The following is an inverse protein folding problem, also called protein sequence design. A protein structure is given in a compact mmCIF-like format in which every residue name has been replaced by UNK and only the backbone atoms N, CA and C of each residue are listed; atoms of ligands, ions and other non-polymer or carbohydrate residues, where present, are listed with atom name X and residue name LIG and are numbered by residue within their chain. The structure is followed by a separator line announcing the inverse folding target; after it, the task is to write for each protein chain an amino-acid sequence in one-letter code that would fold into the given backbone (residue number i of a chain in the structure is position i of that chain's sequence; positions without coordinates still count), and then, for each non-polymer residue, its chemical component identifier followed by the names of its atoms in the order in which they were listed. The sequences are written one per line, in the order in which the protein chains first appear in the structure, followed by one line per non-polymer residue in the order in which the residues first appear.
data_IF_180701680621
#
_entry.id   IF_180701680621
#
_cell.length_a   1.000
_cell.length_b   1.000
_cell.length_c   1.000
_cell.angle_alpha   90.00
_cell.angle_beta   90.00
_cell.angle_gamma   90.00
#
_symmetry.space_group_name_H-M   'P 1'
#
loop_
_entity.id
_entity.type
_entity.pdbx_description
1 polymer ?
#
# COMPACT_ATOMS: atom_id res chain seq x y z
N UNK A 1 -7.13 12.96 44.82
CA UNK A 1 -7.76 13.53 43.43
C UNK A 1 -7.50 12.27 42.35
N UNK A 2 -8.76 11.40 42.71
CA UNK A 2 -8.69 10.64 40.80
C UNK A 2 -9.14 11.46 39.83
N UNK A 3 -7.95 11.21 38.99
CA UNK A 3 -7.86 11.65 37.77
C UNK A 3 -8.80 10.76 37.29
N UNK A 4 -10.06 11.10 36.90
CA UNK A 4 -11.31 10.60 35.96
C UNK A 4 -10.25 10.54 34.44
N UNK A 5 -9.39 9.90 34.55
CA UNK A 5 -9.15 9.26 32.85
C UNK A 5 -11.00 9.65 32.06
N UNK A 6 -11.21 10.13 30.91
CA UNK A 6 -12.17 9.75 30.13
C UNK A 6 -12.68 8.20 29.98
N UNK A 7 -13.90 8.27 30.18
CA UNK A 7 -14.56 6.94 30.23
C UNK A 7 -14.64 5.77 28.90
N UNK A 8 -13.07 5.40 28.49
CA UNK A 8 -12.30 4.69 27.60
C UNK A 8 -13.65 3.56 27.41
N UNK A 9 -14.11 3.45 25.52
CA UNK A 9 -14.67 2.14 25.56
C UNK A 9 -14.13 1.59 24.52
N UNK A 10 -15.44 0.64 23.86
CA UNK A 10 -14.53 -0.71 23.05
C UNK A 10 -14.81 0.58 21.95
N UNK A 11 -15.62 1.15 21.19
CA UNK A 11 -15.78 2.55 20.87
C UNK A 11 -14.36 3.04 20.44
N UNK A 12 -13.65 2.95 21.11
CA UNK A 12 -12.29 3.78 20.88
C UNK A 12 -11.75 3.14 20.62
N UNK A 13 -11.10 2.24 20.96
CA UNK A 13 -10.27 0.78 20.73
C UNK A 13 -10.45 0.49 19.09
N UNK A 14 -12.20 0.77 19.24
CA UNK A 14 -12.40 0.23 17.18
C UNK A 14 -12.09 1.32 16.72
N UNK A 15 -12.19 2.46 16.92
CA UNK A 15 -11.61 4.07 16.45
C UNK A 15 -10.35 3.44 15.88
N UNK A 16 -9.25 3.29 16.92
CA UNK A 16 -7.92 3.19 16.45
C UNK A 16 -7.52 2.35 15.68
N UNK A 17 -8.23 1.29 16.28
CA UNK A 17 -7.57 -0.03 14.96
C UNK A 17 -8.03 0.04 13.43
N UNK A 18 -9.04 0.49 13.35
CA UNK A 18 -9.75 1.53 12.27
C UNK A 18 -8.97 2.30 11.60
N UNK A 19 -8.43 3.32 12.27
CA UNK A 19 -7.47 4.19 12.03
C UNK A 19 -6.45 3.83 11.61
N UNK A 20 -5.59 3.23 12.23
CA UNK A 20 -4.42 1.71 11.80
C UNK A 20 -4.52 1.26 10.71
N UNK A 21 -5.67 0.20 10.53
CA UNK A 21 -5.52 -0.62 9.33
C UNK A 21 -5.71 -0.07 7.90
N UNK A 22 -6.82 1.50 8.01
CA UNK A 22 -6.90 2.56 6.78
C UNK A 22 -5.66 3.01 6.43
N UNK A 23 -4.98 3.25 7.11
CA UNK A 23 -3.55 4.01 7.38
C UNK A 23 -3.47 5.41 7.40
N UNK A 24 -4.63 5.64 8.21
CA UNK A 24 -4.79 7.03 8.97
C UNK A 24 -4.24 7.30 9.87
N UNK A 25 -3.83 6.59 10.40
CA UNK A 25 -2.57 6.59 11.65
C UNK A 25 -1.45 5.76 11.02
N UNK A 26 -0.38 6.06 11.67
CA UNK A 26 1.30 4.87 12.02
C UNK A 26 0.63 4.64 13.03
N UNK A 27 1.73 3.16 13.60
CA UNK A 27 2.13 2.69 14.44
C UNK A 27 2.30 3.77 15.87
N UNK A 28 3.52 4.55 15.40
CA UNK A 28 4.17 5.57 16.48
C UNK A 28 3.03 6.31 17.08
N UNK A 29 1.85 7.14 16.35
CA UNK A 29 0.88 8.13 16.39
C UNK A 29 -0.51 7.16 17.24
N UNK A 30 -0.44 6.07 16.65
CA UNK A 30 -1.59 5.33 17.43
C UNK A 30 -0.98 5.13 19.35
N UNK A 31 0.21 4.86 19.17
CA UNK A 31 0.94 4.63 20.62
C UNK A 31 1.17 5.80 21.08
N UNK A 32 1.26 7.26 20.68
CA UNK A 32 0.53 8.34 21.30
C UNK A 32 -0.42 8.81 21.80
N UNK A 33 -1.44 8.43 20.95
CA UNK A 33 -2.90 8.55 21.28
C UNK A 33 -2.97 7.36 22.42
N UNK A 34 -2.59 6.57 22.57
CA UNK A 34 -2.98 5.22 23.76
C UNK A 34 -2.08 5.76 24.82
N UNK A 35 -0.90 5.99 24.96
CA UNK A 35 -0.11 6.39 26.16
C UNK A 35 0.73 7.52 26.58
N UNK A 36 0.05 8.82 25.50
CA UNK A 36 0.64 10.25 25.58
C UNK A 36 -0.96 10.67 25.98
N UNK A 37 -1.37 11.16 25.53
CA UNK A 37 -3.48 10.98 25.51
C UNK A 37 -3.76 10.48 27.40
N UNK A 38 -4.29 9.35 26.75
CA UNK A 38 -4.98 8.37 27.65
C UNK A 38 -4.16 7.55 29.03
N UNK A 39 -2.54 7.79 28.51
CA UNK A 39 -2.08 7.07 29.68
C UNK A 39 -2.56 5.63 30.08
N UNK A 40 -2.58 4.74 29.04
CA UNK A 40 -3.24 3.56 28.55
C UNK A 40 -1.51 2.20 28.36
N UNK A 41 -0.88 2.21 29.16
CA UNK A 41 0.32 1.06 29.34
C UNK A 41 0.11 -0.38 29.35
N UNK A 42 -0.08 -0.89 28.35
CA UNK A 42 0.21 -2.77 28.68
C UNK A 42 1.26 -2.72 30.03
N UNK A 43 1.14 -3.80 30.49
CA UNK A 43 0.72 -4.67 31.92
C UNK A 43 2.78 -4.73 31.70
N UNK A 44 2.59 -5.51 30.32
CA UNK A 44 3.86 -5.77 29.93
C UNK A 44 4.39 -5.03 28.74
N UNK A 45 5.71 -3.90 28.99
CA UNK A 45 6.50 -3.01 28.16
C UNK A 45 7.41 -3.80 27.24
N UNK A 46 7.13 -4.98 26.65
CA UNK A 46 7.72 -5.92 25.45
C UNK A 46 7.05 -5.18 24.07
N UNK A 47 7.20 -4.39 24.07
CA UNK A 47 6.42 -3.48 22.60
C UNK A 47 7.34 -4.07 21.53
N UNK A 48 8.46 -4.28 21.77
CA UNK A 48 10.25 -4.66 20.61
C UNK A 48 9.23 -5.57 19.23
N UNK A 49 8.81 -4.74 18.79
CA UNK A 49 8.22 -5.79 17.54
C UNK A 49 6.74 -6.49 17.43
N UNK A 50 6.14 -5.98 18.13
CA UNK A 50 4.57 -6.30 18.64
C UNK A 50 4.01 -5.36 17.66
N UNK A 51 2.78 -6.08 17.00
CA UNK A 51 2.07 -5.97 16.15
C UNK A 51 0.72 -4.83 16.90
N UNK A 52 0.45 -3.46 16.64
CA UNK A 52 -0.12 -2.29 16.96
C UNK A 52 -2.03 -2.89 17.28
N UNK A 53 -2.08 -4.19 16.18
CA UNK A 53 -3.88 -4.42 16.72
C UNK A 53 -3.13 -5.50 18.07
N UNK A 54 -2.10 -6.34 18.17
CA UNK A 54 -2.74 -6.72 19.29
C UNK A 54 -2.13 -6.15 20.63
N UNK A 55 -0.96 -5.14 20.47
CA UNK A 55 -1.15 -4.25 21.39
C UNK A 55 -2.84 -3.55 21.71
N UNK A 56 -3.44 -2.97 20.92
CA UNK A 56 -4.71 -2.57 21.24
C UNK A 56 -5.75 -3.44 21.60
N UNK A 57 -6.06 -4.24 21.10
CA UNK A 57 -6.58 -6.11 21.75
C UNK A 57 -6.13 -6.04 23.30
N UNK A 58 -4.65 -5.95 23.68
CA UNK A 58 -4.44 -6.48 25.03
C UNK A 58 -4.36 -5.21 25.92
N UNK A 59 -4.48 -4.17 25.45
CA UNK A 59 -5.01 -3.06 26.16
C UNK A 59 -6.06 -2.99 26.65
N UNK A 60 -7.11 -3.23 25.80
CA UNK A 60 -8.30 -2.85 25.63
C UNK A 60 -9.21 -4.13 26.56
N UNK A 61 -8.47 -5.14 26.00
CA UNK A 61 -9.22 -6.20 27.72
C UNK A 61 -8.51 -5.89 28.68
N UNK A 62 -7.68 -5.51 29.25
CA UNK A 62 -6.82 -4.97 30.66
C UNK A 62 -7.78 -4.22 31.13
N UNK A 63 -8.32 -2.99 30.38
CA UNK A 63 -9.53 -2.03 30.86
C UNK A 63 -10.62 -2.71 31.43
N UNK A 64 -11.30 -3.92 30.10
CA UNK A 64 -12.61 -4.57 30.42
C UNK A 64 -12.72 -5.56 29.67
N UNK A 65 -12.97 -6.71 30.69
CA UNK A 65 -12.43 -8.27 29.99
C UNK A 65 -13.65 -8.42 28.68
N UNK A 66 -14.70 -8.21 28.22
CA UNK A 66 -15.96 -8.06 27.27
C UNK A 66 -14.94 -7.25 26.00
N UNK A 67 -14.19 -6.10 26.14
CA UNK A 67 -14.20 -4.90 25.17
C UNK A 67 -13.25 -5.94 23.54
N UNK A 68 -12.82 -6.98 24.09
CA UNK A 68 -12.26 -8.18 23.19
C UNK A 68 -13.29 -8.74 22.37
N UNK A 69 -14.25 -9.29 22.69
CA UNK A 69 -15.76 -9.72 22.05
C UNK A 69 -16.10 -8.68 21.14
N UNK A 70 -16.29 -7.44 21.78
CA UNK A 70 -16.81 -6.25 21.11
C UNK A 70 -16.08 -5.64 19.91
N UNK A 71 -14.87 -5.77 20.09
CA UNK A 71 -13.80 -5.15 18.86
C UNK A 71 -13.82 -6.24 17.89
N UNK A 72 -13.57 -7.69 18.16
CA UNK A 72 -13.73 -9.12 16.95
C UNK A 72 -15.10 -8.50 16.36
N UNK A 73 -15.70 -8.41 16.94
CA UNK A 73 -17.18 -8.93 16.62
C UNK A 73 -17.41 -7.52 14.78
N UNK A 74 -17.36 -6.24 16.10
CA UNK A 74 -16.96 -5.14 15.03
C UNK A 74 -16.01 -4.86 13.76
N UNK A 75 -14.93 -5.81 13.70
CA UNK A 75 -13.65 -5.91 12.81
C UNK A 75 -14.21 -6.76 11.77
N UNK A 76 -14.87 -7.82 12.33
CA UNK A 76 -15.23 -8.75 11.54
C UNK A 76 -16.28 -8.16 10.50
N UNK A 77 -17.35 -7.34 10.59
CA UNK A 77 -18.37 -7.06 9.79
C UNK A 77 -17.65 -5.53 9.26
N UNK A 78 -16.59 -5.15 9.19
CA UNK A 78 -16.52 -3.88 8.84
C UNK A 78 -15.54 -3.79 7.22
N UNK A 79 -16.26 -3.54 6.21
CA UNK A 79 -15.94 -3.05 4.80
C UNK A 79 -14.65 -1.80 4.75
N UNK A 80 -14.87 -0.71 6.47
CA UNK A 80 -13.26 -0.13 6.46
C UNK A 80 -12.58 -0.32 6.75
N UNK A 81 -11.83 -1.37 7.07
CA UNK A 81 -10.75 -2.02 7.78
C UNK A 81 -9.52 -2.01 6.80
N UNK A 82 -9.37 -1.91 5.66
CA UNK A 82 -8.70 -1.77 4.18
C UNK A 82 -7.89 -0.63 4.16
N UNK A 83 -6.46 -0.69 4.11
CA UNK A 83 -5.69 0.17 3.10
C UNK A 83 -6.20 0.92 2.34
N UNK A 84 -6.17 2.66 2.78
CA UNK A 84 -6.95 3.41 1.74
C UNK A 84 -5.68 3.67 1.04
N UNK A 85 -5.95 5.09 -0.37
CA UNK A 85 -5.20 5.50 -1.24
C UNK A 85 -4.55 6.68 0.26
N UNK A 86 -5.48 7.34 0.43
CA UNK A 86 -5.20 8.38 1.89
C UNK A 86 -3.87 8.06 2.81
N UNK A 87 -4.59 6.51 3.18
CA UNK A 87 -3.63 5.92 3.99
C UNK A 87 -2.31 5.47 3.38
N UNK A 88 -2.15 5.25 2.67
CA UNK A 88 -0.74 4.93 1.65
C UNK A 88 0.10 5.95 1.55
N UNK A 89 -0.70 7.34 1.00
CA UNK A 89 -0.13 8.58 1.70
C UNK A 89 0.60 9.31 2.69
N UNK A 90 -0.21 8.80 3.78
CA UNK A 90 0.20 8.66 5.25
C UNK A 90 1.15 8.69 5.58
N UNK A 91 1.14 7.21 5.37
CA UNK A 91 2.33 6.47 6.32
C UNK A 91 4.02 6.11 5.25
N UNK A 92 3.74 6.65 3.72
CA UNK A 92 4.74 7.02 3.07
C UNK A 92 5.29 8.58 3.43
N UNK A 93 3.95 9.63 3.73
CA UNK A 93 4.83 10.71 4.42
C UNK A 93 5.80 10.81 5.58
N UNK A 94 4.97 9.91 6.70
CA UNK A 94 5.56 9.31 7.44
C UNK A 94 6.99 8.67 7.62
N UNK A 95 7.17 7.56 6.82
CA UNK A 95 8.12 7.03 6.52
C UNK A 95 9.48 7.62 6.24
N UNK A 96 8.87 8.56 5.12
CA UNK A 96 9.90 9.98 4.76
C UNK A 96 10.35 10.85 5.28
N UNK A 97 9.99 11.32 6.42
CA UNK A 97 9.58 12.22 7.92
C UNK A 97 10.72 11.53 8.78
N UNK A 98 10.97 10.10 8.90
CA UNK A 98 11.35 9.89 9.82
C UNK A 98 10.71 9.24 10.81
N UNK A 99 9.20 9.31 10.85
CA UNK A 99 8.71 9.29 11.86
C UNK A 99 7.92 7.85 11.55
N UNK A 100 8.53 6.84 10.72
CA UNK A 100 8.00 5.13 10.77
C UNK A 100 9.64 4.59 10.25
N UNK A 101 9.57 3.22 10.40
CA UNK A 101 10.17 2.57 9.51
C UNK A 101 10.18 1.58 8.67
N UNK A 102 10.62 1.49 6.96
CA UNK A 102 10.09 0.40 6.17
C UNK A 102 9.67 -1.18 6.42
N UNK A 103 9.53 -1.56 7.74
CA UNK A 103 9.78 -2.46 8.69
C UNK A 103 8.39 -2.46 9.44
N UNK A 104 7.78 -0.92 9.67
CA UNK A 104 6.85 -1.18 10.18
C UNK A 104 5.33 -0.78 9.10
N UNK A 105 6.43 -0.08 7.73
CA UNK A 105 5.23 0.15 6.71
C UNK A 105 4.81 -1.14 6.54
N UNK A 106 5.69 -1.88 6.18
CA UNK A 106 5.51 -3.63 5.56
C UNK A 106 4.76 -3.92 6.80
N UNK A 107 4.70 -4.43 8.08
CA UNK A 107 3.89 -5.30 8.72
C UNK A 107 2.36 -4.43 8.57
N UNK A 108 2.40 -2.60 8.65
CA UNK A 108 0.78 -1.92 8.03
C UNK A 108 0.57 -3.06 7.03
N UNK A 109 1.53 -3.37 6.00
CA UNK A 109 0.55 -3.02 4.18
C UNK A 109 0.14 -4.76 4.28
N UNK A 110 0.76 -5.43 5.40
CA UNK A 110 0.32 -6.89 4.68
C UNK A 110 -0.30 -7.88 6.39
N UNK A 111 -1.18 -7.12 7.16
CA UNK A 111 -1.83 -7.78 8.07
C UNK A 111 -2.90 -8.47 7.40
N UNK A 112 -3.48 -8.55 6.22
CA UNK A 112 -4.27 -9.09 5.76
C UNK A 112 -3.72 -10.38 5.36
N UNK A 113 -2.20 -10.48 4.89
CA UNK A 113 -1.71 -11.64 4.23
C UNK A 113 -1.79 -12.77 5.16
N UNK A 114 -2.80 -13.61 6.08
CA UNK A 114 -2.52 -14.23 7.01
C UNK A 114 -2.82 -15.68 5.98
N UNK A 115 -2.11 -16.61 6.38
CA UNK A 115 -2.27 -17.90 5.35
C UNK A 115 -3.15 -18.94 5.75
N UNK A 116 -4.48 -18.43 4.96
CA UNK A 116 -5.54 -18.93 5.08
C UNK A 116 -6.75 -18.32 4.96
N UNK A 117 -6.94 -17.35 4.14
CA UNK A 117 -8.44 -16.32 4.15
C UNK A 117 -8.20 -15.90 2.47
N UNK A 118 -7.07 -16.77 2.02
CA UNK A 118 -7.06 -15.62 0.32
C UNK A 118 -7.49 -16.39 -0.74
N UNK A 119 -9.13 -16.06 -0.57
CA UNK A 119 -10.07 -15.94 -0.95
C UNK A 119 -9.84 -15.40 -3.00
N UNK A 120 -9.21 -14.67 -2.78
CA UNK A 120 -9.18 -14.27 -4.46
C UNK A 120 -9.98 -13.16 -4.60
N UNK A 121 -10.72 -12.62 -3.41
CA UNK A 121 -11.31 -11.53 -3.40
C UNK A 121 -10.35 -10.38 -3.05
N UNK A 122 -10.33 -9.44 -4.09
CA UNK A 122 -9.85 -8.02 -3.71
C UNK A 122 -10.61 -7.24 -2.82
N UNK A 123 -9.24 -6.85 -1.44
CA UNK A 123 -10.04 -6.17 -0.70
C UNK A 123 -10.19 -4.86 -0.57
N UNK A 124 -9.30 -4.23 -1.61
CA UNK A 124 -9.21 -3.16 -1.88
C UNK A 124 -9.89 -2.57 -3.23
N UNK A 125 -9.87 -1.01 -2.57
CA UNK A 125 -10.70 -0.20 -3.62
C UNK A 125 -10.20 0.43 -4.68
N UNK A 126 -8.92 0.47 -4.64
CA UNK A 126 -7.96 0.84 -5.78
C UNK A 126 -6.54 0.05 -5.87
N UNK A 127 -6.49 -0.16 -7.23
CA UNK A 127 -5.80 -0.90 -7.70
C UNK A 127 -4.59 -0.68 -7.63
N UNK A 128 -3.91 0.50 -7.49
CA UNK A 128 -2.45 0.52 -7.24
C UNK A 128 -2.02 0.67 -5.68
N UNK A 129 -3.10 0.45 -4.88
CA UNK A 129 -2.92 0.56 -3.44
C UNK A 129 -2.94 -1.12 -3.54
N UNK A 130 -3.86 -2.06 -3.59
CA UNK A 130 -4.15 -3.28 -3.83
C UNK A 130 -2.25 -3.92 -4.13
N UNK A 131 -1.92 -3.71 -5.41
CA UNK A 131 -0.50 -3.91 -5.88
C UNK A 131 0.75 -3.63 -4.94
N UNK A 132 0.28 -2.36 -4.15
CA UNK A 132 1.27 -2.02 -3.32
C UNK A 132 1.06 -2.43 -1.90
N UNK A 133 0.50 -2.87 -1.55
CA UNK A 133 0.68 -3.62 -0.35
C UNK A 133 0.45 -5.23 -0.32
N UNK A 134 -0.32 -5.86 -1.77
CA UNK A 134 0.11 -6.93 -1.74
C UNK A 134 1.32 -7.62 -2.20
N UNK A 135 1.52 -7.12 -3.31
CA UNK A 135 3.06 -7.49 -3.81
C UNK A 135 4.12 -6.92 -3.90
N UNK A 136 4.20 -5.64 -4.01
CA UNK A 136 5.48 -4.67 -4.41
C UNK A 136 6.36 -4.38 -2.67
N UNK A 137 5.51 -4.09 -1.56
CA UNK A 137 5.74 -3.83 0.03
C UNK A 137 6.10 -5.28 0.41
N UNK A 138 5.81 -6.62 0.56
CA UNK A 138 5.68 -7.89 0.83
C UNK A 138 7.67 -8.75 0.01
N UNK A 139 7.35 -8.46 -1.21
CA UNK A 139 8.30 -9.00 -1.91
C UNK A 139 8.80 -8.37 -3.30
N UNK A 140 9.38 -7.02 -3.12
CA UNK A 140 9.74 -6.40 -3.71
C UNK A 140 11.22 -6.92 -4.53
N UNK A 141 10.80 -6.57 -6.12
CA UNK A 141 11.97 -7.40 -6.93
C UNK A 141 13.77 -7.38 -6.14
N UNK A 142 13.67 -6.23 -5.57
CA UNK A 142 15.37 -5.68 -5.35
C UNK A 142 14.71 -4.82 -4.16
N UNK A 143 15.79 -4.32 -2.70
CA UNK A 143 15.48 -3.50 -1.76
C UNK A 143 14.66 -2.24 -2.22
N UNK A 144 13.66 -1.61 -1.28
CA UNK A 144 13.20 -0.51 -2.06
C UNK A 144 13.89 0.45 -0.95
N UNK A 145 14.27 1.92 -1.90
CA UNK A 145 15.68 2.61 -1.35
C UNK A 145 14.46 3.97 -0.91
N UNK A 146 14.82 4.99 -0.45
CA UNK A 146 14.07 6.61 0.04
C UNK A 146 13.69 6.62 -1.07
N UNK A 147 14.32 6.56 -3.01
CA UNK A 147 13.82 7.20 -3.82
C UNK A 147 12.51 6.63 -4.37
N UNK A 148 12.75 4.82 -3.99
CA UNK A 148 11.58 4.77 -4.63
C UNK A 148 10.52 4.69 -3.65
N UNK A 149 10.50 5.15 -2.36
CA UNK A 149 9.38 5.38 -1.49
C UNK A 149 8.91 6.62 -1.85
N UNK A 150 9.66 8.01 -1.88
CA UNK A 150 9.85 9.26 -2.62
C UNK A 150 8.65 8.80 -4.45
N UNK A 151 9.07 8.02 -4.74
CA UNK A 151 8.58 7.97 -6.27
C UNK A 151 7.50 7.54 -6.23
N UNK A 152 6.76 6.40 -5.01
CA UNK A 152 5.57 5.83 -5.12
C UNK A 152 5.20 6.57 -4.35
N UNK A 153 5.18 7.74 -3.13
CA UNK A 153 4.59 8.60 -2.80
C UNK A 153 4.15 9.71 -3.91
N UNK A 154 4.94 10.33 -4.61
CA UNK A 154 4.20 10.67 -5.92
C UNK A 154 3.29 10.53 -6.83
N UNK A 155 3.45 8.63 -7.06
CA UNK A 155 2.31 8.47 -7.74
C UNK A 155 1.12 8.55 -7.31
N UNK A 156 1.08 7.90 -5.64
CA UNK A 156 0.07 8.03 -5.04
C UNK A 156 -1.23 9.29 -4.92
N UNK A 157 -0.05 11.04 -4.86
CA UNK A 157 -0.63 12.16 -4.63
C UNK A 157 -1.16 12.80 -6.18
N UNK A 158 -0.62 11.93 -7.23
CA UNK A 158 -1.07 12.92 -8.53
C UNK A 158 -2.74 12.76 -8.98
N UNK A 159 -3.32 14.13 -8.62
CA UNK A 159 -4.44 14.56 -8.38
C UNK A 159 -4.99 13.80 -10.07
N UNK A 160 -4.58 13.39 -10.99
CA UNK A 160 -5.58 13.17 -12.04
C UNK A 160 -5.96 11.40 -11.76
N UNK A 161 -5.83 10.73 -10.80
CA UNK A 161 -6.00 9.80 -10.23
C UNK A 161 -6.30 8.64 -11.26
N UNK A 162 -5.50 7.62 -12.05
CA UNK A 162 -5.53 6.92 -12.92
C UNK A 162 -4.85 5.46 -12.14
N UNK A 163 -6.10 4.68 -11.49
CA UNK A 163 -5.72 3.17 -10.77
C UNK A 163 -4.48 2.66 -11.59
N UNK A 164 -4.64 2.24 -12.74
CA UNK A 164 -4.08 1.61 -13.60
C UNK A 164 -2.84 2.06 -14.22
N UNK A 165 -2.51 3.42 -14.43
CA UNK A 165 -1.47 4.22 -14.33
C UNK A 165 -0.26 4.23 -13.76
N UNK A 166 -1.06 4.28 -12.10
CA UNK A 166 -0.48 4.06 -11.28
C UNK A 166 0.35 2.79 -10.87
N UNK A 167 -0.56 1.79 -10.67
CA UNK A 167 0.01 0.46 -11.03
C UNK A 167 1.13 0.30 -11.91
N UNK A 168 1.08 0.78 -13.22
CA UNK A 168 1.69 0.17 -14.00
C UNK A 168 2.97 1.24 -13.49
N UNK A 169 3.36 2.70 -12.77
CA UNK A 169 4.09 3.50 -12.43
C UNK A 169 4.78 2.87 -11.33
N UNK A 170 4.33 2.04 -10.35
CA UNK A 170 4.82 1.73 -9.44
C UNK A 170 5.56 -0.01 -9.91
N UNK A 171 5.29 -0.71 -11.07
CA UNK A 171 5.75 -1.90 -11.47
C UNK A 171 7.18 -1.28 -12.38
N UNK A 172 6.95 -0.10 -12.49
CA UNK A 172 8.20 0.81 -13.15
C UNK A 172 9.27 1.49 -12.25
N UNK A 173 8.61 1.34 -10.84
CA UNK A 173 9.97 1.74 -9.94
C UNK A 173 11.23 1.39 -10.03
N UNK A 174 12.10 -0.35 -10.53
CA UNK A 174 12.99 -0.88 -10.32
C UNK A 174 13.00 -0.72 -12.01
N UNK A 175 14.71 -0.35 -11.58
CA UNK A 175 15.53 0.14 -13.26
C UNK A 175 14.99 -1.20 -14.15
N UNK A 176 15.60 -2.37 -13.89
CA UNK A 176 15.33 -3.77 -14.42
C UNK A 176 14.12 -3.67 -15.20
N UNK A 177 12.81 -3.41 -14.65
CA UNK A 177 11.88 -3.60 -15.23
C UNK A 177 11.25 -2.73 -15.84
N UNK A 178 11.90 -1.32 -15.82
CA UNK A 178 11.90 -0.47 -17.14
C UNK A 178 12.94 -0.78 -18.63
N UNK A 179 14.11 -1.69 -18.21
CA UNK A 179 14.81 -2.43 -19.59
C UNK A 179 14.03 -2.67 -19.72
N UNK A 180 13.20 -3.82 -19.31
CA UNK A 180 12.14 -4.99 -19.97
C UNK A 180 10.95 -4.76 -20.48
N UNK A 181 10.51 -3.30 -19.85
CA UNK A 181 9.27 -2.55 -20.32
C UNK A 181 10.12 -1.83 -21.99
N UNK A 182 11.55 -1.57 -21.87
CA UNK A 182 11.66 -0.56 -23.45
C UNK A 182 11.92 -1.67 -24.27
N UNK A 183 12.13 -3.01 -23.57
CA UNK A 183 12.53 -4.10 -24.46
C UNK A 183 11.32 -4.78 -25.20
N UNK A 184 10.31 -5.09 -24.51
CA UNK A 184 9.20 -6.10 -25.12
C UNK A 184 8.20 -4.93 -25.89
N UNK A 185 7.99 -4.02 -25.11
CA UNK A 185 7.43 -3.05 -26.07
C UNK A 185 7.76 -2.48 -27.26
N UNK A 186 9.14 -2.34 -27.51
CA UNK A 186 10.16 -1.37 -28.26
C UNK A 186 10.13 -3.02 -29.42
N UNK A 187 9.92 -3.59 -28.97
CA UNK A 187 9.66 -5.20 -30.34
C UNK A 187 8.36 -5.11 -30.77
N UNK A 188 7.59 -4.70 -30.26
CA UNK A 188 6.54 -4.70 -30.35
C UNK A 188 5.91 -3.30 -30.99
N UNK A 189 6.62 -2.34 -30.81
CA UNK A 189 6.48 -1.03 -31.62
C UNK A 189 6.87 -1.08 -33.12
N UNK A 190 8.10 -1.70 -32.86
CA UNK A 190 8.94 -2.17 -34.01
C UNK A 190 8.17 -2.82 -35.38
N UNK A 191 7.00 -4.00 -34.66
CA UNK A 191 6.12 -4.02 -35.45
C UNK A 191 6.78 -5.82 -35.55
N UNK A 192 7.78 -6.39 -34.54
CA UNK A 192 8.43 -8.02 -34.76
C UNK A 192 7.51 -9.04 -34.27
N UNK A 193 6.87 -8.33 -32.89
CA UNK A 193 5.99 -9.30 -31.95
C UNK A 193 4.45 -9.09 -32.43
N UNK A 194 3.67 -9.94 -32.04
CA UNK A 194 1.92 -10.06 -32.42
C UNK A 194 2.13 -9.38 -31.08
N UNK A 195 0.67 -8.61 -31.07
CA UNK A 195 -0.05 -8.13 -29.51
C UNK A 195 -0.39 -9.06 -28.91
N UNK A 196 -0.47 -10.24 -28.90
CA UNK A 196 -0.92 -12.00 -28.30
C UNK A 196 0.78 -11.81 -27.50
N UNK A 197 1.52 -11.71 -27.80
CA UNK A 197 3.19 -12.34 -27.38
C UNK A 197 3.60 -11.08 -26.40
N UNK A 198 2.74 -9.81 -26.76
CA UNK A 198 2.87 -8.48 -25.46
C UNK A 198 2.15 -9.03 -24.82
N UNK A 199 1.02 -9.62 -24.97
CA UNK A 199 0.06 -9.57 -23.45
C UNK A 199 0.73 -10.44 -23.02
N UNK A 200 1.62 -11.71 -22.83
CA UNK A 200 2.23 -12.59 -22.15
C UNK A 200 3.31 -11.56 -21.10
N UNK A 201 4.00 -10.68 -21.71
CA UNK A 201 4.41 -9.46 -20.82
C UNK A 201 3.77 -8.91 -19.53
N UNK A 202 2.34 -8.74 -20.34
CA UNK A 202 1.74 -7.26 -19.77
C UNK A 202 0.68 -8.29 -18.95
N UNK A 203 0.39 -9.03 -18.77
CA UNK A 203 -0.53 -9.98 -17.87
C UNK A 203 0.69 -10.49 -16.82
N UNK A 204 2.30 -10.93 -17.04
CA UNK A 204 2.89 -11.42 -16.36
C UNK A 204 3.06 -10.09 -14.68
N UNK A 205 3.84 -8.94 -15.85
CA UNK A 205 3.82 -8.38 -15.22
C UNK A 205 2.96 -7.04 -14.83
N UNK A 206 1.95 -6.74 -14.97
CA UNK A 206 0.83 -5.64 -14.86
C UNK A 206 -0.36 -6.38 -14.48
N UNK A 207 -0.06 -7.27 -14.82
CA UNK A 207 -1.99 -8.61 -14.81
C UNK A 207 -3.10 -7.85 -15.43
N UNK A 208 -2.57 -7.27 -16.83
CA UNK A 208 -3.78 -7.03 -17.48
C UNK A 208 -3.09 -7.01 -19.17
N UNK A 209 -4.05 -7.36 -20.12
CA UNK A 209 -4.13 -7.59 -21.39
C UNK A 209 -3.73 -6.25 -22.48
N UNK A 210 -3.18 -6.29 -23.53
CA UNK A 210 -3.19 -4.75 -24.23
C UNK A 210 -4.35 -4.28 -24.19
N UNK A 211 -5.55 -5.07 -24.13
CA UNK A 211 -7.18 -4.03 -24.47
C UNK A 211 -7.31 -3.43 -23.27
N UNK A 212 -6.65 -3.66 -22.25
CA UNK A 212 -6.82 -3.16 -20.81
C UNK A 212 -5.37 -2.16 -20.21
N UNK A 213 -4.30 -2.14 -21.00
CA UNK A 213 -3.10 -1.30 -20.76
C UNK A 213 -3.40 -0.34 -21.10
N UNK A 214 -2.98 1.28 -20.19
CA UNK A 214 -3.37 2.39 -20.22
C UNK A 214 -2.91 2.74 -21.20
N UNK A 215 -1.72 2.37 -21.45
CA UNK A 215 -0.67 3.33 -22.76
C UNK A 215 -0.96 2.50 -24.59
N UNK A 216 -1.60 1.95 -24.34
CA UNK A 216 -1.87 1.62 -25.82
C UNK A 216 -1.97 2.08 -26.82
N UNK A 217 -3.01 3.33 -26.79
CA UNK A 217 -3.02 4.55 -27.55
C UNK A 217 -1.89 5.04 -27.73
N UNK A 218 -1.02 5.43 -26.46
CA UNK A 218 -0.12 6.34 -26.85
C UNK A 218 0.51 5.03 -27.74
N UNK A 219 1.23 4.31 -27.46
CA UNK A 219 2.14 3.11 -28.44
C UNK A 219 1.37 2.97 -29.66
N UNK A 220 0.40 2.96 -30.04
CA UNK A 220 -0.19 2.87 -31.22
C UNK A 220 0.51 4.28 -32.20
N UNK A 221 0.22 5.24 -31.67
CA UNK A 221 0.69 6.35 -31.99
C UNK A 221 2.11 6.73 -32.51
N UNK A 222 3.28 5.62 -31.66
CA UNK A 222 4.92 5.77 -32.07
C UNK A 222 5.14 4.74 -32.56
N UNK A 223 4.02 3.78 -33.39
CA UNK A 223 4.65 2.26 -33.91
C UNK A 223 5.45 3.25 -35.01
N UNK A 224 6.54 2.04 -35.51
CA UNK A 224 7.68 2.16 -36.33
C UNK A 224 8.43 3.56 -35.93
N UNK A 225 8.68 4.02 -34.68
CA UNK A 225 9.29 5.29 -34.06
C UNK A 225 9.71 5.40 -32.99
N UNK A 226 10.50 4.06 -33.02
CA UNK A 226 10.97 3.47 -31.29
C UNK A 226 12.00 4.73 -30.65
N UNK A 227 12.19 5.48 -31.44
CA UNK A 227 13.37 7.01 -30.77
C UNK A 227 12.11 7.48 -29.64
N UNK A 228 10.48 7.29 -29.86
CA UNK A 228 10.01 7.65 -29.37
C UNK A 228 9.24 7.29 -27.85
N UNK A 229 9.94 6.08 -27.64
CA UNK A 229 9.46 4.94 -26.73
C UNK A 229 10.09 5.35 -25.16
N UNK A 230 11.47 6.28 -25.15
CA UNK A 230 11.74 6.58 -23.98
C UNK A 230 11.22 7.49 -23.41
N UNK A 231 10.29 8.52 -24.18
CA UNK A 231 9.50 9.44 -23.92
C UNK A 231 8.00 9.19 -22.92
N UNK A 232 7.27 7.73 -23.67
CA UNK A 232 6.80 7.93 -23.24
C UNK A 232 7.24 6.78 -22.01
N UNK A 233 8.05 6.22 -21.31
CA UNK A 233 8.92 5.75 -20.39
C UNK A 233 8.28 6.46 -19.40
N UNK A 234 9.02 7.60 -19.33
CA UNK A 234 9.11 8.56 -18.88
C UNK A 234 7.48 9.13 -18.06
N UNK A 235 6.76 9.08 -18.93
CA UNK A 235 5.37 9.79 -18.58
C UNK A 235 4.40 8.43 -17.82
N UNK A 236 5.21 7.11 -18.02
CA UNK A 236 4.63 5.62 -17.68
C UNK A 236 5.25 5.55 -16.31
N UNK A 237 6.21 5.83 -16.36
CA UNK A 237 7.18 5.61 -14.87
C UNK A 237 6.59 7.31 -13.98
N UNK A 238 6.60 8.16 -14.35
CA UNK A 238 6.03 9.39 -13.96
C UNK A 238 7.29 10.11 -13.13
N UNK A 239 8.39 9.72 -14.08
CA UNK A 239 9.77 10.27 -13.60
C UNK A 239 9.53 11.89 -14.33
N UNK A 240 9.86 12.94 -12.85
CA UNK A 240 9.92 14.16 -13.55
C UNK A 240 11.10 14.50 -14.36
N UNK A 241 10.52 15.51 -15.28
CA UNK A 241 11.42 16.00 -16.53
C UNK A 241 12.87 16.20 -15.86
#
# INVERSE_FOLDING_TARGET
MKDKMPPVTSVYFIGLLKAYLRGTKTKQEVLQDLYGEINLQPADLDDSGEDVTRILLRTATAVHENYYQEIVGALTQATDSTPTREGVIHQLEALLAGNSTPEALVQWATWHNDPGEDNGVSYFDDLAVDYFCTQLLPNPPEPLSHAHYTQALKIFKNPLRDQLKDKVALVLLFEKERQRFLFYVGDYIQGHTAPEQLDVYLLNKFGMDHYSFPYMTSLASIMYDPAKLPALLKVAANIPE
#
